data_IF_767095984291
#
_entry.id   IF_767095984291
#
_cell.length_a   1.000
_cell.length_b   1.000
_cell.length_c   1.000
_cell.angle_alpha   90.00
_cell.angle_beta   90.00
_cell.angle_gamma   90.00
#
_symmetry.space_group_name_H-M   'P 1'
#
loop_
_entity.id
_entity.type
_entity.pdbx_description
1 polymer ?
#
# COMPACT_ATOMS: atom_id res chain seq x y z
N UNK A 1 -58.87 21.19 -15.53
CA UNK A 1 -58.75 21.70 -16.53
C UNK A 1 -59.27 21.12 -17.94
N UNK A 2 -59.33 20.17 -17.78
CA UNK A 2 -59.77 19.33 -19.27
C UNK A 2 -61.51 19.30 -18.95
N UNK A 3 -62.38 19.45 -17.73
CA UNK A 3 -63.11 19.46 -17.04
C UNK A 3 -64.42 21.19 -18.02
N UNK A 4 -63.25 22.29 -17.85
CA UNK A 4 -63.70 23.32 -17.70
C UNK A 4 -63.39 24.24 -19.71
N UNK A 5 -63.10 23.61 -20.05
CA UNK A 5 -62.85 23.54 -21.54
C UNK A 5 -61.27 24.83 -21.55
N UNK A 6 -60.52 24.32 -20.62
CA UNK A 6 -59.39 25.75 -20.68
C UNK A 6 -58.04 24.72 -21.28
N UNK A 7 -57.05 25.21 -22.05
CA UNK A 7 -55.73 24.26 -21.99
C UNK A 7 -55.28 24.32 -20.87
N UNK A 8 -54.41 23.31 -20.98
CA UNK A 8 -53.07 22.77 -19.69
C UNK A 8 -52.12 23.08 -20.08
N UNK A 9 -51.99 23.81 -18.38
CA UNK A 9 -50.57 24.76 -18.80
C UNK A 9 -50.72 26.13 -18.40
N UNK A 10 -52.15 26.34 -17.13
CA UNK A 10 -52.51 27.81 -16.96
C UNK A 10 -51.55 28.44 -15.75
N UNK A 11 -51.11 27.91 -15.02
CA UNK A 11 -49.83 28.09 -14.32
C UNK A 11 -48.56 27.09 -14.03
N UNK A 12 -47.57 27.52 -14.99
CA UNK A 12 -46.29 27.24 -14.97
C UNK A 12 -45.30 27.74 -14.25
N UNK A 13 -43.98 27.22 -14.06
CA UNK A 13 -43.14 27.87 -13.70
C UNK A 13 -42.56 28.52 -14.38
N UNK A 14 -41.96 29.69 -14.73
CA UNK A 14 -41.30 29.58 -15.92
C UNK A 14 -40.01 31.12 -15.30
N UNK A 15 -38.61 30.76 -15.36
CA UNK A 15 -38.30 31.54 -15.24
C UNK A 15 -38.18 33.43 -15.52
N UNK A 16 -38.25 33.95 -15.02
CA UNK A 16 -38.57 36.04 -14.72
C UNK A 16 -37.93 36.44 -16.07
N UNK A 17 -37.19 35.82 -16.62
CA UNK A 17 -36.15 36.56 -18.04
C UNK A 17 -37.13 36.06 -19.22
N UNK A 18 -38.02 35.08 -18.85
CA UNK A 18 -38.21 34.55 -20.09
C UNK A 18 -39.80 34.96 -19.87
N UNK A 19 -40.59 35.39 -19.23
CA UNK A 19 -41.30 36.49 -19.18
C UNK A 19 -41.33 37.62 -19.51
N UNK A 20 -40.48 38.34 -19.41
CA UNK A 20 -40.21 39.35 -20.15
C UNK A 20 -40.37 39.49 -20.97
N UNK A 21 -39.38 38.10 -21.69
CA UNK A 21 -39.02 38.39 -23.31
C UNK A 21 -40.21 37.56 -24.45
N UNK A 22 -41.19 37.52 -23.70
CA UNK A 22 -42.17 37.05 -24.56
C UNK A 22 -42.17 35.86 -24.95
N UNK A 23 -41.08 34.67 -24.71
CA UNK A 23 -40.32 33.33 -25.34
C UNK A 23 -41.25 32.30 -24.34
N UNK A 24 -41.43 31.58 -25.72
CA UNK A 24 -42.12 30.32 -24.72
C UNK A 24 -41.11 29.47 -24.41
N UNK A 25 -41.27 29.40 -23.00
CA UNK A 25 -40.12 28.70 -22.52
C UNK A 25 -40.10 26.73 -23.15
N UNK A 26 -39.72 26.46 -23.83
CA UNK A 26 -39.27 25.22 -24.05
C UNK A 26 -38.34 24.50 -23.77
N UNK A 27 -38.32 23.64 -22.81
CA UNK A 27 -37.69 22.75 -21.98
C UNK A 27 -36.91 23.18 -21.29
N UNK A 28 -36.50 22.10 -20.05
CA UNK A 28 -35.47 22.39 -19.09
C UNK A 28 -34.18 22.46 -19.78
N UNK A 29 -33.39 23.18 -19.67
CA UNK A 29 -31.47 23.30 -20.25
C UNK A 29 -31.07 22.80 -19.42
N UNK A 30 -30.96 21.43 -19.63
CA UNK A 30 -30.40 20.28 -17.89
C UNK A 30 -28.93 20.68 -18.60
N UNK A 31 -28.75 21.15 -19.81
CA UNK A 31 -26.75 21.42 -20.01
C UNK A 31 -26.81 22.80 -19.95
N UNK A 32 -25.84 23.27 -18.92
CA UNK A 32 -25.49 24.27 -18.37
C UNK A 32 -24.43 24.44 -17.99
N UNK A 33 -23.43 25.45 -18.59
CA UNK A 33 -22.00 25.14 -18.60
C UNK A 33 -21.78 24.91 -16.88
N UNK A 34 -22.23 25.35 -16.13
CA UNK A 34 -22.08 25.37 -14.82
C UNK A 34 -22.45 23.80 -14.51
N UNK A 35 -23.37 23.33 -14.64
CA UNK A 35 -23.37 21.91 -14.79
C UNK A 35 -22.45 20.80 -15.09
N UNK A 36 -22.05 20.97 -16.48
CA UNK A 36 -20.90 20.53 -17.01
C UNK A 36 -19.93 20.48 -16.10
N UNK A 37 -19.50 22.09 -15.45
CA UNK A 37 -18.19 21.95 -14.83
C UNK A 37 -17.98 21.19 -13.34
N UNK A 38 -19.41 21.25 -12.61
CA UNK A 38 -19.64 20.03 -11.37
C UNK A 38 -19.35 18.89 -11.55
N UNK A 39 -19.99 18.38 -13.13
CA UNK A 39 -20.09 17.00 -13.44
C UNK A 39 -19.46 16.75 -13.77
N UNK A 40 -18.10 17.27 -14.20
CA UNK A 40 -17.30 17.09 -14.58
C UNK A 40 -15.69 17.01 -13.20
N UNK A 41 -16.12 17.57 -12.32
CA UNK A 41 -15.40 17.49 -11.28
C UNK A 41 -15.93 16.63 -10.57
N UNK A 42 -17.03 16.05 -10.20
CA UNK A 42 -17.67 14.81 -9.98
C UNK A 42 -17.12 13.49 -10.26
N UNK A 43 -17.14 13.92 -11.95
CA UNK A 43 -16.32 12.47 -12.31
C UNK A 43 -14.88 12.21 -12.79
N UNK A 44 -13.90 13.61 -12.36
CA UNK A 44 -12.50 13.42 -11.77
C UNK A 44 -12.40 13.17 -10.35
N UNK A 45 -12.96 13.51 -9.27
CA UNK A 45 -12.68 13.38 -8.20
C UNK A 45 -13.25 11.51 -7.93
N UNK A 46 -14.29 11.04 -8.72
CA UNK A 46 -14.75 9.61 -8.86
C UNK A 46 -13.55 8.72 -9.37
N UNK A 47 -13.25 9.20 -10.27
CA UNK A 47 -11.99 8.52 -11.30
C UNK A 47 -10.80 8.43 -10.59
N UNK A 48 -10.42 9.46 -9.13
CA UNK A 48 -9.18 9.58 -8.84
C UNK A 48 -9.46 8.67 -7.05
N UNK A 49 -10.66 8.55 -7.13
CA UNK A 49 -10.66 7.39 -6.21
C UNK A 49 -10.84 5.82 -6.88
N UNK A 50 -11.28 5.51 -7.69
CA UNK A 50 -11.22 4.41 -8.30
C UNK A 50 -9.67 4.20 -8.64
N UNK A 51 -8.82 5.00 -8.95
CA UNK A 51 -7.53 4.47 -9.41
C UNK A 51 -6.74 4.21 -8.07
N UNK A 52 -7.22 4.91 -7.18
CA UNK A 52 -6.50 4.75 -5.31
C UNK A 52 -6.87 3.41 -5.24
N UNK A 53 -8.02 3.10 -5.09
CA UNK A 53 -8.31 1.97 -5.19
C UNK A 53 -7.67 0.45 -5.47
N UNK A 54 -7.74 0.81 -6.94
CA UNK A 54 -7.17 -0.44 -7.86
C UNK A 54 -5.69 -0.23 -7.69
N UNK A 55 -5.10 0.50 -7.48
CA UNK A 55 -3.29 0.63 -7.22
C UNK A 55 -2.96 0.42 -6.06
N UNK A 56 -4.05 -0.04 -4.91
CA UNK A 56 -3.51 -0.35 -3.65
C UNK A 56 -2.88 -1.30 -3.59
N UNK A 57 -1.62 -1.75 -3.12
CA UNK A 57 -0.52 -2.95 -2.89
C UNK A 57 -1.51 -3.92 -2.15
N UNK A 58 -1.73 -4.75 -2.61
CA UNK A 58 -2.20 -6.05 -1.52
C UNK A 58 -1.25 -6.67 -0.27
N UNK A 59 0.06 -6.40 -0.97
CA UNK A 59 1.42 -6.67 0.23
C UNK A 59 1.77 -5.73 0.85
N UNK A 60 1.65 -6.00 2.37
CA UNK A 60 2.03 -4.71 3.17
C UNK A 60 3.40 -4.95 4.28
N UNK A 61 4.08 -5.07 4.51
CA UNK A 61 5.40 -5.27 5.53
C UNK A 61 5.94 -4.26 6.32
N UNK A 62 5.61 -5.05 7.24
CA UNK A 62 6.41 -3.40 8.81
C UNK A 62 7.83 -4.55 9.39
N UNK A 63 8.55 -3.69 9.62
CA UNK A 63 10.18 -4.53 10.01
C UNK A 63 9.57 -3.71 11.38
N UNK A 64 9.77 -4.13 12.73
CA UNK A 64 10.89 -3.49 13.96
C UNK A 64 11.56 -4.10 14.26
N UNK A 65 13.13 -2.95 14.07
CA UNK A 65 14.14 -3.43 15.03
C UNK A 65 14.04 -3.98 16.84
N UNK A 66 15.02 -5.12 16.97
CA UNK A 66 15.05 -4.96 18.37
C UNK A 66 15.80 -4.37 19.01
N UNK A 67 15.07 -3.54 19.91
CA UNK A 67 16.09 -2.33 20.59
C UNK A 67 17.23 -3.03 22.07
N UNK A 68 16.89 -4.30 22.34
CA UNK A 68 17.73 -4.93 23.26
C UNK A 68 17.83 -6.21 23.03
N UNK A 69 18.96 -6.10 23.01
CA UNK A 69 20.41 -6.20 22.69
C UNK A 69 20.00 -5.28 21.18
N UNK A 70 20.89 -4.14 21.30
CA UNK A 70 20.88 -3.28 19.79
C UNK A 70 21.82 -4.00 18.69
N UNK A 71 22.68 -5.44 19.08
CA UNK A 71 23.12 -6.20 18.00
C UNK A 71 23.58 -7.05 19.24
N UNK A 72 24.38 -8.32 18.15
CA UNK A 72 24.94 -9.14 19.36
C UNK A 72 26.09 -10.01 18.32
N UNK A 73 27.23 -9.36 19.42
CA UNK A 73 28.36 -10.14 18.41
C UNK A 73 28.20 -12.00 18.42
N UNK A 74 28.74 -12.07 17.79
CA UNK A 74 28.79 -13.50 17.77
C UNK A 74 30.06 -14.30 17.75
N UNK A 75 30.47 -15.49 17.96
CA UNK A 75 31.75 -16.52 18.09
C UNK A 75 32.48 -16.60 16.90
N UNK A 76 31.82 -16.28 15.48
CA UNK A 76 32.18 -16.23 14.48
C UNK A 76 33.13 -15.16 13.78
N UNK A 77 32.51 -13.81 14.84
CA UNK A 77 33.11 -12.75 14.34
C UNK A 77 31.90 -11.92 13.40
N UNK A 78 30.78 -12.73 13.46
CA UNK A 78 29.77 -12.11 12.78
C UNK A 78 29.02 -10.96 13.84
N UNK A 79 28.02 -9.79 13.22
CA UNK A 79 27.52 -9.24 14.21
C UNK A 79 25.60 -9.97 13.68
N UNK A 80 24.98 -9.78 14.50
CA UNK A 80 23.91 -10.06 14.55
C UNK A 80 22.58 -9.17 15.31
N UNK A 81 21.69 -8.80 14.46
CA UNK A 81 20.76 -8.28 14.42
C UNK A 81 19.31 -8.77 14.39
N UNK A 82 18.40 -8.46 15.78
CA UNK A 82 16.81 -9.02 15.29
C UNK A 82 15.82 -7.98 15.29
N UNK A 83 14.94 -8.55 14.32
CA UNK A 83 14.06 -7.96 13.85
C UNK A 83 12.88 -8.96 13.94
N UNK A 84 11.76 -8.03 14.28
CA UNK A 84 10.41 -8.49 14.49
C UNK A 84 9.28 -8.09 12.92
N UNK A 85 9.07 -9.30 12.13
CA UNK A 85 8.50 -9.00 10.51
C UNK A 85 6.71 -9.14 10.92
N UNK A 86 6.01 -8.20 10.34
CA UNK A 86 4.98 -8.39 10.10
C UNK A 86 4.32 -8.13 8.81
N UNK A 87 4.04 -9.35 8.20
CA UNK A 87 3.39 -9.34 6.75
C UNK A 87 2.26 -9.20 7.03
N UNK A 88 1.59 -8.40 6.20
CA UNK A 88 -0.14 -8.31 5.95
C UNK A 88 -0.09 -8.82 4.24
N UNK A 89 -0.87 -9.89 4.37
CA UNK A 89 -1.39 -10.61 3.27
C UNK A 89 -2.88 -10.10 3.12
N UNK A 90 -3.45 -8.96 2.12
CA UNK A 90 -4.17 -8.66 1.88
C UNK A 90 -5.40 -9.21 0.81
N UNK A 91 -4.64 -10.15 0.17
CA UNK A 91 -5.21 -10.60 -0.66
C UNK A 91 -6.31 -12.02 -1.00
N UNK A 92 -6.94 -12.29 -1.16
CA UNK A 92 -7.59 -13.52 -0.65
C UNK A 92 -7.04 -15.25 -1.00
N UNK A 93 -6.00 -15.03 -0.91
CA UNK A 93 -5.42 -16.22 -1.76
C UNK A 93 -4.24 -15.82 -0.96
N UNK A 94 -3.58 -17.68 -0.71
CA UNK A 94 -2.43 -17.74 0.10
C UNK A 94 -1.41 -17.80 -1.12
N UNK A 95 -0.16 -16.82 -0.26
CA UNK A 95 1.06 -16.50 -1.06
C UNK A 95 2.45 -17.04 -0.64
N UNK A 96 3.33 -17.39 -1.16
CA UNK A 96 4.75 -17.94 -1.06
C UNK A 96 5.36 -16.67 -1.55
N UNK A 97 6.31 -16.10 -0.69
CA UNK A 97 7.15 -15.18 -0.70
C UNK A 97 8.58 -15.04 -0.19
N UNK A 98 9.31 -14.74 -1.38
CA UNK A 98 11.12 -14.71 -0.88
C UNK A 98 11.57 -13.72 -0.38
N UNK A 99 12.18 -13.48 1.19
CA UNK A 99 12.84 -12.48 1.81
C UNK A 99 14.11 -12.52 1.07
N UNK A 100 14.46 -11.51 0.92
CA UNK A 100 15.86 -10.61 0.33
C UNK A 100 16.36 -9.29 1.05
N UNK A 101 17.78 -9.00 1.47
CA UNK A 101 18.22 -8.00 2.13
C UNK A 101 19.39 -7.29 0.85
N UNK A 102 18.91 -6.16 0.50
CA UNK A 102 19.72 -5.07 0.16
C UNK A 102 20.77 -4.21 0.53
N UNK A 103 21.51 -3.92 0.13
CA UNK A 103 22.62 -2.95 1.27
C UNK A 103 23.45 -3.76 1.93
N UNK A 104 23.65 -5.05 2.43
CA UNK A 104 24.55 -6.04 3.22
C UNK A 104 25.15 -7.39 2.45
N UNK A 105 26.03 -6.78 2.24
CA UNK A 105 27.10 -8.15 1.49
C UNK A 105 27.19 -9.17 2.63
N UNK A 106 26.88 -10.13 1.84
CA UNK A 106 27.01 -11.02 2.65
C UNK A 106 26.37 -11.57 4.33
N UNK A 107 25.42 -10.96 4.27
CA UNK A 107 23.95 -10.65 4.90
C UNK A 107 23.74 -12.33 4.84
N UNK A 108 22.98 -13.27 6.27
CA UNK A 108 22.18 -14.60 6.30
C UNK A 108 21.52 -14.02 7.07
N UNK A 109 20.08 -15.06 6.72
CA UNK A 109 19.09 -14.40 7.39
C UNK A 109 18.61 -15.95 8.12
N UNK A 110 18.26 -15.78 9.41
CA UNK A 110 17.30 -16.92 10.26
C UNK A 110 15.98 -16.70 10.48
N UNK A 111 15.21 -17.70 10.00
CA UNK A 111 13.84 -17.14 10.41
C UNK A 111 13.59 -17.89 11.90
N UNK A 112 12.87 -17.38 12.68
CA UNK A 112 12.60 -18.24 14.45
C UNK A 112 11.26 -18.90 13.60
N UNK A 113 10.87 -20.31 14.34
CA UNK A 113 9.72 -20.93 14.31
C UNK A 113 9.66 -21.15 12.33
N UNK A 114 10.41 -21.42 11.34
CA UNK A 114 9.98 -21.98 10.45
C UNK A 114 11.03 -23.40 10.54
N UNK A 115 10.19 -23.98 9.55
CA UNK A 115 10.86 -25.51 9.92
C UNK A 115 11.94 -25.53 9.00
N UNK A 116 12.19 -24.56 8.20
CA UNK A 116 13.92 -24.87 7.80
C UNK A 116 14.94 -23.86 8.63
N UNK A 117 15.34 -24.74 9.61
CA UNK A 117 16.62 -23.97 10.60
C UNK A 117 17.64 -24.18 10.53
N UNK A 118 17.92 -23.20 8.62
CA UNK A 118 19.13 -23.58 8.38
C UNK A 118 19.44 -21.69 8.23
N UNK A 119 19.92 -20.85 7.92
CA UNK A 119 20.46 -19.58 7.69
C UNK A 119 20.81 -19.68 5.86
N UNK A 120 19.46 -18.86 5.53
CA UNK A 120 19.60 -18.74 4.03
C UNK A 120 19.48 -17.36 3.76
N UNK A 121 20.37 -17.19 2.34
CA UNK A 121 20.36 -15.53 1.91
C UNK A 121 19.12 -14.82 1.38
N UNK A 122 18.40 -16.07 1.27
CA UNK A 122 17.00 -15.98 0.78
C UNK A 122 15.84 -17.20 1.11
N UNK A 123 15.53 -16.70 2.67
CA UNK A 123 14.34 -18.21 3.36
C UNK A 123 13.00 -17.43 2.32
N UNK A 124 11.99 -18.69 1.97
CA UNK A 124 10.99 -18.41 1.81
C UNK A 124 9.50 -18.97 2.93
N UNK A 125 8.78 -18.17 2.78
CA UNK A 125 7.63 -19.05 3.89
C UNK A 125 6.35 -18.45 3.44
N UNK A 126 5.18 -19.11 3.62
CA UNK A 126 3.82 -19.03 2.99
C UNK A 126 2.87 -18.00 3.80
N UNK A 127 2.51 -17.10 3.41
CA UNK A 127 1.34 -16.24 4.35
C UNK A 127 0.01 -16.67 3.44
N UNK A 128 -1.01 -16.86 5.07
CA UNK A 128 -2.24 -17.30 4.29
C UNK A 128 -2.90 -16.29 4.19
N UNK A 129 -4.07 -15.77 3.16
CA UNK A 129 -5.07 -15.11 3.12
C UNK A 129 -5.63 -14.23 4.32
N UNK A 130 -5.48 -13.19 4.15
CA UNK A 130 -6.73 -12.00 4.83
C UNK A 130 -5.98 -11.69 6.42
N UNK A 131 -4.32 -12.39 6.56
CA UNK A 131 -4.06 -11.81 7.65
C UNK A 131 -3.30 -11.60 8.35
N UNK A 132 -2.95 -11.15 9.55
CA UNK A 132 -1.21 -10.82 9.63
C UNK A 132 -0.47 -11.76 10.28
N UNK A 133 0.65 -12.31 9.48
CA UNK A 133 1.95 -13.26 10.13
C UNK A 133 3.00 -12.35 10.71
N UNK A 134 3.04 -13.01 11.71
CA UNK A 134 4.35 -12.11 12.67
C UNK A 134 5.02 -13.21 12.81
N UNK A 135 6.75 -12.98 12.23
CA UNK A 135 7.63 -13.67 12.67
C UNK A 135 9.11 -13.19 13.30
N UNK A 136 9.96 -13.51 13.42
CA UNK A 136 11.25 -13.06 14.30
C UNK A 136 12.33 -13.54 13.02
N UNK A 137 13.12 -12.77 13.04
CA UNK A 137 14.37 -12.70 11.80
C UNK A 137 15.54 -12.17 12.62
N UNK A 138 16.54 -13.35 12.13
CA UNK A 138 17.97 -12.70 12.64
C UNK A 138 18.73 -12.24 11.32
N UNK A 139 19.33 -11.27 11.12
CA UNK A 139 20.45 -10.88 10.39
C UNK A 139 21.62 -10.86 10.86
N UNK A 140 22.27 -11.73 10.22
CA UNK A 140 23.76 -11.93 10.40
C UNK A 140 24.73 -11.51 9.45
N UNK A 141 25.28 -10.73 9.66
CA UNK A 141 26.26 -9.89 8.80
C UNK A 141 28.30 -10.66 9.12
N UNK A 142 29.20 -10.15 8.28
CA UNK A 142 30.78 -10.18 8.76
C UNK A 142 30.55 -8.98 9.11
N UNK A 143 31.36 -8.44 10.33
CA UNK A 143 31.75 -7.09 10.94
C UNK A 143 32.68 -6.49 10.07
N UNK A 144 33.14 -6.56 9.35
CA UNK A 144 34.13 -6.38 7.87
C UNK A 144 33.24 -5.36 7.11
N UNK A 145 31.76 -5.45 7.06
CA UNK A 145 30.79 -5.24 5.60
C UNK A 145 30.61 -3.83 6.71
N UNK A 146 30.92 -3.53 7.65
CA UNK A 146 29.96 -2.16 8.28
C UNK A 146 31.00 -1.25 8.56
N UNK A 147 30.86 0.01 7.92
CA UNK A 147 31.49 1.30 7.92
C UNK A 147 31.60 1.85 8.75
N UNK A 148 30.50 2.15 9.70
CA UNK A 148 30.04 2.60 10.28
C UNK A 148 29.12 1.81 12.14
N UNK A 149 28.96 2.68 12.63
CA UNK A 149 27.84 2.06 13.83
C UNK A 149 26.41 1.54 13.10
N UNK A 150 26.24 1.72 11.80
CA UNK A 150 24.96 1.31 11.12
C UNK A 150 24.87 1.49 9.84
N UNK A 151 24.85 1.05 9.31
CA UNK A 151 24.38 0.80 7.83
C UNK A 151 22.78 0.75 7.10
N UNK A 152 22.47 1.72 6.51
CA UNK A 152 21.52 1.45 5.62
C UNK A 152 21.10 -0.13 5.23
N UNK A 153 19.62 -0.17 5.30
CA UNK A 153 19.38 -1.82 4.64
C UNK A 153 18.09 -1.57 4.17
N UNK A 154 17.71 -2.33 2.93
CA UNK A 154 16.44 -3.05 2.44
C UNK A 154 15.96 -4.11 2.43
N UNK A 155 14.91 -4.53 3.31
CA UNK A 155 14.38 -5.88 3.34
C UNK A 155 13.41 -5.72 1.92
N UNK A 156 13.57 -6.74 0.98
CA UNK A 156 12.65 -6.63 -0.21
C UNK A 156 12.13 -7.79 -0.23
N UNK A 157 10.47 -7.94 0.31
CA UNK A 157 9.53 -9.64 -0.32
C UNK A 157 9.02 -9.47 -1.34
N UNK A 158 9.36 -10.82 -2.03
CA UNK A 158 8.83 -10.53 -3.77
C UNK A 158 8.02 -12.36 -3.38
N UNK A 159 7.12 -12.11 -4.37
CA UNK A 159 6.08 -13.22 -4.52
C UNK A 159 6.96 -14.24 -5.36
N UNK A 160 6.57 -15.34 -5.53
CA UNK A 160 7.72 -16.24 -6.29
C UNK A 160 6.68 -16.42 -8.03
N UNK A 161 5.53 -15.93 -8.27
CA UNK A 161 4.62 -16.05 -8.89
C UNK A 161 4.29 -15.09 -9.72
N UNK A 162 4.60 -13.92 -8.88
CA UNK A 162 3.87 -12.35 -9.39
C UNK A 162 5.26 -11.39 -9.07
N UNK A 163 4.93 -10.74 -10.43
CA UNK A 163 5.62 -9.32 -9.83
C UNK A 163 5.21 -8.31 -8.72
N UNK A 164 5.08 -8.99 -7.65
CA UNK A 164 3.95 -8.06 -6.35
C UNK A 164 5.33 -8.21 -5.65
N UNK A 165 5.96 -6.83 -5.19
CA UNK A 165 7.22 -6.53 -4.34
C UNK A 165 6.70 -5.64 -3.47
N UNK A 166 7.43 -5.66 -2.48
CA UNK A 166 6.95 -5.17 -0.60
C UNK A 166 8.44 -4.62 -0.23
N UNK A 167 8.73 -3.24 0.29
CA UNK A 167 9.83 -3.15 0.39
C UNK A 167 10.10 -1.97 1.83
N UNK A 168 10.55 -2.25 2.82
CA UNK A 168 10.84 -1.24 3.87
C UNK A 168 12.18 -1.46 4.31
N UNK A 169 12.46 0.14 4.48
CA UNK A 169 13.85 0.55 4.72
C UNK A 169 14.16 0.71 6.45
N UNK A 170 15.26 -0.20 6.67
CA UNK A 170 15.63 -0.34 8.04
C UNK A 170 17.45 -0.68 8.35
N UNK A 171 17.90 -0.30 9.69
CA UNK A 171 19.21 0.15 9.88
C UNK A 171 19.63 -1.02 10.54
N UNK A 172 20.76 -2.10 9.54
CA UNK A 172 21.56 -2.42 10.42
C UNK A 172 22.63 -1.91 11.40
N UNK A 173 22.53 -2.43 12.84
CA UNK A 173 23.50 -1.90 13.73
C UNK A 173 24.64 -2.82 14.08
N UNK A 174 26.33 -2.44 14.43
CA UNK A 174 27.30 -2.69 14.64
C UNK A 174 27.55 -2.05 16.18
N UNK A 175 28.77 -2.78 16.39
CA UNK A 175 29.69 -1.75 17.58
C UNK A 175 30.01 -0.89 17.40
N UNK A 176 30.36 0.41 18.26
CA UNK A 176 31.17 1.40 17.98
C UNK A 176 32.29 1.38 18.09
N UNK A 177 33.08 1.70 16.51
CA UNK A 177 34.75 1.80 16.26
C UNK A 177 35.29 2.75 17.23
#
# INVERSE_FOLDING_TARGET
MAKVGRPRGLIDYAPVAAEESGATVHGIRMVRPRTIIYFTLWCLVGAIMVYNLISRSDLDINVLRDRNPLYVALSDGRIRNGYTFKILNKASDQRTLILSIEGLPGARLKVVGSEDVGESTTPYFTVKSDRVHSFRLFVSAPAEVLPDQSLDIRFVLSEINTNIKAHYDSKFRGPEK
#
